data_IF_683654418994
#
_entry.id   IF_683654418994
#
_cell.length_a   1.000
_cell.length_b   1.000
_cell.length_c   1.000
_cell.angle_alpha   90.00
_cell.angle_beta   90.00
_cell.angle_gamma   90.00
#
_symmetry.space_group_name_H-M   'P 1'
#
loop_
_entity.id
_entity.type
_entity.pdbx_description
1 polymer ?
#
# COMPACT_ATOMS: atom_id res chain seq x y z
N UNK A 1 78.38 12.82 50.90
CA UNK A 1 77.38 11.76 50.96
C UNK A 1 76.70 11.42 49.84
N UNK A 2 76.93 10.49 49.26
CA UNK A 2 76.62 9.84 48.51
C UNK A 2 75.49 8.82 47.78
N UNK A 3 74.54 9.30 47.07
CA UNK A 3 73.25 8.59 46.85
C UNK A 3 74.10 7.14 46.67
N UNK A 4 72.88 6.16 46.68
CA UNK A 4 73.02 4.65 46.41
C UNK A 4 72.12 4.76 45.41
N UNK A 5 72.37 4.06 44.21
CA UNK A 5 71.94 3.52 42.92
C UNK A 5 71.18 2.65 43.33
N UNK A 6 69.74 2.07 42.92
CA UNK A 6 69.25 0.50 42.90
C UNK A 6 68.49 0.78 41.23
N UNK A 7 68.88 -0.51 40.82
CA UNK A 7 68.78 -0.90 39.43
C UNK A 7 67.24 -1.82 40.10
N UNK A 8 66.33 -1.32 39.43
CA UNK A 8 65.17 -2.44 39.08
C UNK A 8 65.24 -3.12 37.89
N UNK A 9 64.88 -4.02 37.66
CA UNK A 9 64.67 -4.87 36.48
C UNK A 9 63.55 -4.83 36.25
N UNK A 10 63.30 -4.76 34.93
CA UNK A 10 62.10 -4.63 34.01
C UNK A 10 61.50 -6.12 33.95
N UNK A 11 60.36 -7.12 34.00
CA UNK A 11 60.04 -8.07 33.31
C UNK A 11 58.90 -7.43 32.04
N UNK A 12 59.25 -7.64 30.91
CA UNK A 12 58.62 -7.64 29.85
C UNK A 12 57.66 -8.61 29.81
N UNK A 13 56.12 -8.55 29.90
CA UNK A 13 55.30 -9.77 29.93
C UNK A 13 54.50 -9.22 28.21
N UNK A 14 54.71 -10.04 27.63
CA UNK A 14 54.23 -9.71 25.71
C UNK A 14 53.14 -10.60 25.72
N UNK A 15 51.99 -9.86 26.28
CA UNK A 15 50.49 -10.27 26.07
C UNK A 15 49.84 -10.05 24.94
N UNK A 16 49.88 -11.72 24.64
CA UNK A 16 49.04 -11.48 22.88
C UNK A 16 47.51 -11.55 22.99
N UNK A 17 47.18 -10.29 22.85
CA UNK A 17 45.69 -9.81 22.90
C UNK A 17 45.30 -10.48 21.67
N UNK A 18 44.56 -11.46 21.54
CA UNK A 18 43.10 -12.48 20.65
C UNK A 18 42.29 -11.17 20.48
N UNK A 19 42.32 -10.81 19.29
CA UNK A 19 41.37 -10.13 19.06
C UNK A 19 40.25 -10.66 18.55
N UNK A 20 39.02 -11.25 19.67
CA UNK A 20 37.91 -12.07 18.50
C UNK A 20 37.44 -11.13 17.72
N UNK A 21 37.53 -10.98 16.59
CA UNK A 21 36.38 -10.10 15.71
C UNK A 21 34.95 -10.94 15.70
N UNK A 22 33.91 -10.19 16.90
CA UNK A 22 32.66 -10.76 16.57
C UNK A 22 31.76 -10.32 14.74
N UNK A 23 32.30 -11.59 14.01
CA UNK A 23 31.66 -11.55 12.98
C UNK A 23 30.12 -11.66 12.78
N UNK A 24 29.89 -10.43 12.73
CA UNK A 24 27.86 -10.54 12.85
C UNK A 24 27.71 -11.25 11.33
N UNK A 25 27.24 -12.48 11.07
CA UNK A 25 26.87 -12.54 9.86
C UNK A 25 25.32 -12.17 10.22
N UNK A 26 24.84 -11.14 9.26
CA UNK A 26 24.05 -10.97 9.01
C UNK A 26 23.49 -11.38 7.73
N UNK A 27 22.52 -12.30 8.23
CA UNK A 27 21.85 -13.27 7.03
C UNK A 27 21.56 -12.69 6.21
N UNK A 28 20.96 -13.24 5.21
CA UNK A 28 20.10 -12.28 4.02
C UNK A 28 19.04 -11.89 4.45
N UNK A 29 18.85 -10.88 4.11
CA UNK A 29 17.68 -9.78 4.61
C UNK A 29 16.56 -10.16 3.96
N UNK A 30 15.22 -10.73 4.25
CA UNK A 30 14.34 -11.47 4.01
C UNK A 30 13.92 -10.12 2.95
N UNK A 31 13.71 -10.84 1.29
CA UNK A 31 13.34 -9.65 0.29
C UNK A 31 11.91 -9.43 0.54
N UNK A 32 11.28 -8.32 0.37
CA UNK A 32 10.03 -7.95 0.54
C UNK A 32 8.65 -8.59 -0.12
N UNK A 33 8.11 -9.51 0.09
CA UNK A 33 7.26 -10.34 -1.03
C UNK A 33 6.72 -9.58 -2.13
N UNK A 34 6.84 -10.03 -3.38
CA UNK A 34 6.46 -9.39 -4.25
C UNK A 34 4.77 -9.44 -4.45
N UNK A 35 4.47 -8.51 -4.89
CA UNK A 35 2.96 -7.97 -5.09
C UNK A 35 2.09 -9.11 -6.33
N UNK A 36 1.27 -9.99 -5.46
CA UNK A 36 0.02 -10.75 -6.35
C UNK A 36 -0.42 -9.91 -7.31
N UNK A 37 -0.77 -8.50 -7.26
CA UNK A 37 -1.30 -7.28 -8.13
C UNK A 37 -0.92 -6.36 -7.61
N UNK A 38 -1.02 -5.19 -8.79
CA UNK A 38 -0.41 -3.80 -8.49
C UNK A 38 -1.32 -3.40 -9.50
N UNK A 39 -1.45 -2.05 -9.47
CA UNK A 39 -1.90 -0.48 -10.41
C UNK A 39 -1.36 0.61 -10.14
N UNK A 40 -0.77 1.45 -11.56
CA UNK A 40 -0.59 2.24 -11.67
C UNK A 40 -1.38 3.69 -11.96
N UNK A 41 -1.43 3.99 -10.61
CA UNK A 41 -3.18 5.45 -10.72
C UNK A 41 -2.31 6.61 -11.54
N UNK A 42 -3.03 6.65 -12.44
CA UNK A 42 -2.91 7.96 -13.43
C UNK A 42 -3.81 9.41 -13.05
N UNK A 43 -4.15 10.04 -13.15
CA UNK A 43 -4.97 11.37 -12.67
C UNK A 43 -5.39 11.37 -14.55
N UNK A 44 -6.87 12.42 -14.10
CA UNK A 44 -7.23 13.18 -15.34
C UNK A 44 -6.63 13.82 -16.87
N UNK A 45 -5.69 14.02 -16.70
CA UNK A 45 -4.73 14.23 -17.59
C UNK A 45 -3.79 13.33 -18.20
N UNK A 46 -3.73 12.09 -17.68
CA UNK A 46 -3.55 10.24 -17.84
C UNK A 46 -1.72 10.83 -17.24
N UNK A 47 -1.72 11.74 -16.37
CA UNK A 47 -0.19 11.94 -15.59
C UNK A 47 0.12 10.61 -14.94
N UNK A 48 0.90 9.50 -14.49
CA UNK A 48 1.52 8.88 -13.43
C UNK A 48 1.53 9.65 -12.47
N UNK A 49 0.79 9.47 -11.21
CA UNK A 49 0.77 10.01 -9.99
C UNK A 49 0.89 9.18 -8.49
N UNK A 50 0.58 7.91 -8.91
CA UNK A 50 1.37 7.15 -8.18
C UNK A 50 1.06 5.59 -8.53
N UNK A 51 1.02 4.57 -7.25
CA UNK A 51 1.11 3.22 -7.71
C UNK A 51 0.04 2.88 -6.25
N UNK A 52 -0.83 1.39 -6.02
CA UNK A 52 -1.24 0.18 -5.72
C UNK A 52 -0.30 -0.91 -6.19
N UNK A 53 -0.80 -1.90 -4.56
CA UNK A 53 -0.02 -3.01 -4.45
C UNK A 53 -0.64 -3.81 -3.70
N UNK A 54 -1.11 -5.32 -4.30
CA UNK A 54 -2.06 -5.98 -3.42
C UNK A 54 -0.90 -7.24 -3.08
N UNK A 55 -0.55 -7.39 -1.52
CA UNK A 55 0.71 -8.10 -1.12
C UNK A 55 -0.15 -9.10 -0.22
N UNK A 56 0.84 -10.07 -0.15
CA UNK A 56 0.02 -11.58 0.32
C UNK A 56 0.94 -11.09 1.60
N UNK A 57 0.69 -11.28 3.03
CA UNK A 57 0.99 -11.08 4.53
C UNK A 57 0.61 -12.06 5.16
N UNK A 58 0.97 -13.31 5.24
CA UNK A 58 0.05 -14.36 5.63
C UNK A 58 -0.90 -15.17 5.26
N UNK A 59 -1.25 -14.55 6.11
CA UNK A 59 -3.16 -14.76 5.97
C UNK A 59 -3.66 -14.23 5.36
N UNK A 60 -3.46 -12.43 5.55
CA UNK A 60 -4.26 -11.15 5.20
C UNK A 60 -3.44 -11.08 3.62
N UNK A 61 -4.08 -9.80 2.70
CA UNK A 61 -3.89 -9.23 1.96
C UNK A 61 -4.36 -7.52 1.87
N UNK A 62 -2.73 -7.44 1.54
CA UNK A 62 -3.17 -5.68 2.17
C UNK A 62 -2.47 -4.96 0.91
N UNK A 63 -3.32 -3.65 0.97
CA UNK A 63 -3.67 -2.96 -0.31
C UNK A 63 -2.58 -2.01 -0.04
N UNK A 64 -1.72 -1.47 -0.50
CA UNK A 64 -0.90 -0.43 0.06
C UNK A 64 -0.90 0.72 -1.15
N UNK A 65 -1.01 2.04 -0.94
CA UNK A 65 -1.16 3.08 -1.64
C UNK A 65 -0.35 4.11 -1.61
N UNK A 66 0.86 4.21 -2.51
CA UNK A 66 1.69 5.41 -2.17
C UNK A 66 1.24 6.31 -3.61
N UNK A 67 0.53 7.35 -3.11
CA UNK A 67 0.17 8.22 -4.19
C UNK A 67 0.67 10.25 -4.09
N UNK A 68 0.63 10.74 -4.99
CA UNK A 68 1.22 12.58 -5.04
C UNK A 68 0.30 13.12 -6.17
N UNK A 69 0.13 14.27 -5.61
CA UNK A 69 -0.43 15.41 -6.33
C UNK A 69 -1.76 15.13 -6.65
N UNK A 70 -2.45 15.01 -5.24
CA UNK A 70 -4.15 15.20 -4.94
C UNK A 70 -4.30 16.18 -4.13
N UNK A 71 -5.43 16.58 -3.74
CA UNK A 71 -5.70 17.83 -3.18
C UNK A 71 -5.24 17.34 -1.63
N UNK A 72 -5.01 18.10 -0.52
CA UNK A 72 -4.70 17.59 0.84
C UNK A 72 -6.21 17.17 1.77
N UNK A 73 -6.36 16.62 1.99
CA UNK A 73 -8.11 16.01 2.83
C UNK A 73 -8.23 14.85 2.40
N UNK A 74 -9.34 13.53 3.04
CA UNK A 74 -10.11 12.15 2.51
C UNK A 74 -10.98 13.11 1.17
N UNK A 75 -10.15 11.21 0.72
CA UNK A 75 -10.97 11.27 -0.99
C UNK A 75 -11.28 9.71 -0.69
N UNK A 76 -12.85 9.64 -0.93
CA UNK A 76 -13.37 8.29 -1.56
C UNK A 76 -12.23 7.67 -2.36
N UNK A 77 -12.14 5.65 -1.87
CA UNK A 77 -11.17 5.13 -2.65
C UNK A 77 -11.82 3.49 -2.73
N UNK A 78 -12.11 2.99 -3.93
CA UNK A 78 -12.96 2.12 -4.21
C UNK A 78 -12.05 1.71 -5.45
N UNK A 79 -12.68 -0.09 -5.80
CA UNK A 79 -12.45 -0.64 -6.41
C UNK A 79 -13.69 -0.93 -7.34
N UNK A 80 -13.47 -0.52 -8.47
CA UNK A 80 -14.35 -0.27 -9.53
C UNK A 80 -14.36 -1.95 -10.41
N UNK A 81 -15.53 -1.79 -10.84
CA UNK A 81 -15.55 -3.31 -11.77
C UNK A 81 -15.39 -3.41 -12.96
N UNK A 82 -14.57 -2.33 -13.78
CA UNK A 82 -13.90 -2.61 -15.20
C UNK A 82 -12.36 -2.42 -15.11
N UNK A 83 -11.58 -3.11 -15.42
CA UNK A 83 -10.26 -2.56 -15.66
C UNK A 83 -9.71 -1.98 -16.61
N UNK A 84 -10.56 -0.83 -16.30
CA UNK A 84 -10.75 0.51 -17.60
C UNK A 84 -10.30 1.84 -17.03
N UNK A 85 -9.51 2.38 -17.47
CA UNK A 85 -9.00 3.73 -16.77
C UNK A 85 -8.80 4.57 -17.94
N UNK A 86 -10.27 4.78 -18.34
CA UNK A 86 -10.28 6.11 -19.86
C UNK A 86 -9.68 7.47 -19.35
N UNK A 87 -9.19 8.38 -18.99
CA UNK A 87 -9.54 9.79 -18.95
C UNK A 87 -10.38 10.45 -19.64
N UNK A 88 -10.96 11.84 -19.21
CA UNK A 88 -10.50 12.52 -18.41
C UNK A 88 -11.17 11.62 -16.75
N UNK A 89 -12.42 11.38 -17.43
CA UNK A 89 -13.69 10.89 -16.02
C UNK A 89 -13.68 9.56 -15.58
N UNK A 90 -12.84 8.69 -16.03
CA UNK A 90 -12.58 7.92 -15.78
C UNK A 90 -13.81 6.48 -15.30
N UNK A 91 -14.80 7.07 -16.55
CA UNK A 91 -16.24 6.11 -16.10
C UNK A 91 -16.15 4.74 -17.10
N UNK A 92 -15.42 4.63 -18.03
CA UNK A 92 -14.56 3.31 -18.49
C UNK A 92 -14.76 2.24 -17.36
N UNK A 93 -14.05 2.81 -15.86
CA UNK A 93 -13.89 1.57 -14.75
C UNK A 93 -15.31 1.05 -14.24
N UNK A 94 -16.22 1.70 -14.80
CA UNK A 94 -17.72 1.13 -14.14
C UNK A 94 -17.99 1.40 -12.85
N UNK A 95 -19.04 1.08 -12.19
CA UNK A 95 -19.60 0.72 -10.83
C UNK A 95 -18.41 0.23 -9.94
N UNK A 96 -18.89 0.63 -8.50
CA UNK A 96 -18.50 -0.44 -7.44
C UNK A 96 -17.76 -1.71 -7.80
N UNK A 97 -16.99 -2.31 -7.37
CA UNK A 97 -16.96 -3.56 -7.29
C UNK A 97 -18.11 -4.34 -6.63
N UNK A 98 -18.80 -5.12 -7.08
CA UNK A 98 -20.13 -4.90 -5.67
C UNK A 98 -21.07 -6.36 -6.16
N UNK A 99 -19.98 -7.78 -6.20
CA UNK A 99 -20.51 -8.51 -7.03
C UNK A 99 -21.38 -9.84 -5.92
N UNK A 100 -21.42 -9.19 -4.96
CA UNK A 100 -22.39 -9.63 -3.73
C UNK A 100 -23.88 -9.14 -3.41
N UNK A 101 -23.83 -8.20 -4.49
CA UNK A 101 -25.43 -7.39 -4.66
C UNK A 101 -25.90 -6.66 -3.48
N UNK A 102 -24.68 -5.78 -2.56
CA UNK A 102 -24.55 -5.10 -1.24
C UNK A 102 -25.13 -3.88 -1.71
N UNK A 103 -25.28 -2.99 -0.62
CA UNK A 103 -25.40 -1.60 -0.66
C UNK A 103 -23.96 -0.93 -0.43
N UNK A 104 -24.12 0.52 -0.79
CA UNK A 104 -22.67 0.88 -0.59
C UNK A 104 -22.64 1.23 1.34
N UNK A 105 -21.45 1.08 1.54
CA UNK A 105 -20.93 1.75 2.34
C UNK A 105 -20.21 1.19 3.65
N UNK A 106 -19.44 1.28 4.36
CA UNK A 106 -18.77 0.59 5.51
C UNK A 106 -19.45 0.82 7.17
N UNK A 107 -20.42 1.53 6.79
CA UNK A 107 -21.33 1.95 7.83
C UNK A 107 -22.48 1.94 7.74
N UNK A 108 -23.16 1.03 6.53
CA UNK A 108 -24.41 0.87 5.81
C UNK A 108 -24.79 -0.61 6.47
N UNK A 109 -25.37 -0.60 7.26
CA UNK A 109 -26.33 -2.22 7.72
C UNK A 109 -26.32 -3.44 6.31
N UNK A 110 -26.75 -2.92 5.44
CA UNK A 110 -26.89 -3.96 4.40
C UNK A 110 -25.36 -3.59 3.68
N UNK A 111 -24.66 -2.94 4.12
CA UNK A 111 -23.39 -2.61 2.79
C UNK A 111 -22.31 -3.92 3.64
N UNK A 112 -20.82 -3.67 3.63
CA UNK A 112 -20.68 -2.62 2.29
C UNK A 112 -20.55 -3.42 0.49
N UNK A 113 -20.19 -2.68 0.40
CA UNK A 113 -19.67 -3.64 -1.21
C UNK A 113 -18.55 -4.07 -1.17
N UNK A 114 -17.87 -5.24 -1.60
CA UNK A 114 -16.73 -5.97 -1.86
C UNK A 114 -15.39 -4.48 -2.11
N UNK A 115 -15.78 -3.93 -3.25
CA UNK A 115 -15.21 -3.08 -3.55
C UNK A 115 -14.74 -1.54 -2.29
N UNK A 116 -15.53 -0.93 -1.07
CA UNK A 116 -15.63 -0.13 -0.64
C UNK A 116 -14.50 -0.60 0.47
N UNK A 117 -13.67 0.88 0.30
CA UNK A 117 -12.72 1.15 1.56
C UNK A 117 -12.67 2.12 1.73
N UNK A 118 -12.16 1.90 3.05
CA UNK A 118 -11.98 3.75 3.75
C UNK A 118 -11.22 4.54 2.93
N UNK A 119 -11.62 5.49 3.94
CA UNK A 119 -11.28 6.86 2.91
C UNK A 119 -9.72 6.85 2.65
N UNK A 120 -8.74 7.65 1.69
CA UNK A 120 -7.11 7.66 1.99
C UNK A 120 -7.82 9.16 2.21
N UNK A 121 -6.25 9.36 3.32
CA UNK A 121 -6.36 10.81 4.01
C UNK A 121 -4.53 11.16 3.57
N UNK A 122 -4.98 12.47 2.65
CA UNK A 122 -3.91 13.18 1.86
C UNK A 122 -3.19 13.94 2.99
N UNK A 123 -2.19 14.02 2.80
CA UNK A 123 -1.02 14.99 3.71
C UNK A 123 -1.38 16.46 2.92
N UNK A 124 -0.72 17.18 3.94
CA UNK A 124 -0.92 19.11 3.40
C UNK A 124 -0.06 19.05 1.75
N UNK A 125 1.10 17.93 1.84
CA UNK A 125 2.03 18.28 0.37
C UNK A 125 1.27 17.06 -0.61
N UNK A 126 -0.10 16.99 -0.94
CA UNK A 126 -0.52 16.16 -1.67
C UNK A 126 -0.24 14.68 -2.00
N UNK A 127 0.53 14.26 -0.69
CA UNK A 127 0.83 13.01 -0.88
C UNK A 127 -0.08 12.11 0.27
N UNK A 128 -0.27 10.86 -0.18
CA UNK A 128 -0.22 9.58 0.87
C UNK A 128 0.01 8.09 0.34
N UNK A 129 0.73 7.83 1.82
CA UNK A 129 1.01 6.85 1.66
C UNK A 129 0.66 5.44 3.08
N UNK A 130 -0.64 4.83 2.34
CA UNK A 130 -0.91 3.95 3.54
C UNK A 130 -1.18 2.39 3.04
N UNK A 131 -2.01 1.99 4.27
CA UNK A 131 -1.72 0.85 3.84
C UNK A 131 -3.57 0.02 4.72
N UNK A 132 -4.77 -0.75 3.92
CA UNK A 132 -5.58 -1.64 4.16
C UNK A 132 -5.40 -2.90 3.77
N UNK A 133 -6.04 -3.69 5.06
CA UNK A 133 -6.51 -5.16 5.09
C UNK A 133 -7.93 -5.34 4.52
N UNK A 134 -7.48 -6.03 3.35
CA UNK A 134 -8.68 -6.82 2.15
C UNK A 134 -8.84 -7.38 2.04
N UNK A 135 -9.85 -8.52 1.50
CA UNK A 135 -10.21 -9.47 1.34
C UNK A 135 -9.58 -10.11 0.11
N UNK A 136 -8.96 -11.60 0.32
CA UNK A 136 -8.07 -12.03 0.15
C UNK A 136 -8.95 -12.59 -1.85
N UNK A 137 -10.65 -12.99 -1.73
CA UNK A 137 -11.20 -12.97 -2.68
C UNK A 137 -10.22 -11.87 -4.43
N UNK A 138 -10.32 -10.89 -3.49
CA UNK A 138 -10.13 -9.83 -4.85
C UNK A 138 -8.74 -10.55 -5.51
N UNK A 139 -8.03 -11.25 -5.67
CA UNK A 139 -6.75 -11.61 -6.02
C UNK A 139 -7.34 -13.23 -6.38
N UNK A 140 -8.27 -14.06 -5.92
CA UNK A 140 -8.59 -15.29 -6.15
C UNK A 140 -9.03 -15.80 -7.34
N UNK A 141 -9.75 -16.22 -7.26
CA UNK A 141 -10.45 -17.08 -8.48
C UNK A 141 -11.97 -16.72 -9.07
N UNK A 142 -13.21 -16.95 -9.87
CA UNK A 142 -14.28 -16.67 -9.14
C UNK A 142 -14.81 -15.18 -9.42
N UNK A 143 -15.75 -14.69 -9.16
CA UNK A 143 -16.58 -13.71 -9.80
C UNK A 143 -16.45 -12.44 -8.33
N UNK A 144 -15.98 -12.89 -7.76
CA UNK A 144 -15.57 -11.81 -6.16
C UNK A 144 -13.72 -11.17 -6.75
N UNK A 145 -12.72 -11.85 -7.65
CA UNK A 145 -11.84 -11.51 -8.08
C UNK A 145 -12.17 -10.06 -9.59
N UNK A 146 -11.07 -9.12 -8.71
CA UNK A 146 -10.24 -8.36 -9.76
C UNK A 146 -9.68 -8.91 -11.03
N UNK A 147 -9.24 -9.78 -10.83
CA UNK A 147 -8.12 -10.40 -12.00
C UNK A 147 -9.21 -10.90 -12.71
N UNK A 148 -10.46 -11.06 -12.44
CA UNK A 148 -11.65 -11.95 -13.71
C UNK A 148 -11.61 -10.98 -15.07
N UNK A 149 -12.48 -11.58 -15.98
CA UNK A 149 -12.17 -11.35 -17.10
C UNK A 149 -12.62 -10.20 -17.48
N UNK A 150 -13.42 -9.52 -16.92
CA UNK A 150 -13.44 -8.03 -16.95
C UNK A 150 -12.44 -6.76 -16.09
N UNK A 151 -11.83 -7.65 -14.94
CA UNK A 151 -10.57 -6.50 -14.81
C UNK A 151 -11.33 -6.09 -13.66
N UNK A 152 -10.75 -5.13 -12.96
CA UNK A 152 -10.87 -4.24 -11.87
C UNK A 152 -9.64 -3.19 -11.54
N UNK A 153 -10.02 -2.17 -11.91
CA UNK A 153 -9.64 -0.28 -11.30
C UNK A 153 -9.89 -0.26 -9.72
N UNK A 154 -8.74 0.18 -9.28
CA UNK A 154 -8.89 1.17 -7.93
C UNK A 154 -8.93 2.82 -8.81
N UNK A 155 -9.45 3.48 -7.85
CA UNK A 155 -10.19 4.64 -8.17
C UNK A 155 -10.19 5.81 -7.25
N UNK A 156 -9.43 7.25 -7.08
CA UNK A 156 -9.39 7.67 -5.89
C UNK A 156 -10.57 8.96 -6.28
N UNK A 157 -11.86 9.45 -5.52
CA UNK A 157 -12.56 10.20 -5.89
C UNK A 157 -12.02 11.69 -5.36
N UNK A 158 -13.23 12.94 -5.85
CA UNK A 158 -12.59 14.23 -5.90
C UNK A 158 -12.63 14.48 -3.79
N UNK A 159 -14.14 13.89 -3.44
CA UNK A 159 -14.39 14.03 -2.01
C UNK A 159 -14.27 13.16 -1.40
N UNK A 160 -14.52 13.49 0.12
CA UNK A 160 -14.60 12.08 1.31
C UNK A 160 -16.28 11.11 0.70
N UNK A 161 -16.08 10.31 0.85
CA UNK A 161 -16.76 9.05 1.46
C UNK A 161 -17.45 9.10 2.41
N UNK A 162 -18.98 9.04 2.39
CA UNK A 162 -19.37 9.60 3.54
C UNK A 162 -20.26 7.81 4.58
N UNK A 163 -19.56 6.82 3.75
CA UNK A 163 -19.52 5.69 4.14
C UNK A 163 -20.80 4.99 4.22
N UNK A 164 -21.92 5.36 3.71
CA UNK A 164 -23.37 5.18 4.18
C UNK A 164 -23.96 5.54 3.02
N UNK A 165 -23.69 6.41 2.11
CA UNK A 165 -24.99 6.60 1.40
C UNK A 165 -24.99 5.63 -0.49
N UNK A 166 -25.96 4.78 -0.90
CA UNK A 166 -25.82 4.24 -1.73
C UNK A 166 -25.89 5.19 -3.07
N UNK A 167 -25.04 4.89 -4.09
CA UNK A 167 -24.27 3.86 -4.69
C UNK A 167 -23.23 4.17 -4.27
N UNK A 168 -22.57 5.19 -4.02
CA UNK A 168 -21.25 6.00 -3.89
C UNK A 168 -20.79 6.90 -2.80
N UNK A 169 -21.51 7.16 -1.20
CA UNK A 169 -21.06 7.74 -0.70
C UNK A 169 -20.77 9.40 -0.57
N UNK A 170 -21.56 9.99 -1.89
CA UNK A 170 -21.41 11.08 -2.16
C UNK A 170 -19.89 10.99 -2.48
N UNK A 171 -19.11 10.88 -2.94
CA UNK A 171 -17.64 10.74 -2.81
C UNK A 171 -16.97 11.96 -4.05
N UNK A 172 -18.00 11.82 -4.74
CA UNK A 172 -17.62 13.04 -5.85
C UNK A 172 -17.89 12.41 -7.60
N UNK A 173 -16.01 13.26 -8.13
CA UNK A 173 -15.96 12.50 -9.36
C UNK A 173 -14.31 11.65 -9.33
N UNK A 174 -14.04 11.27 -9.94
CA UNK A 174 -13.47 10.45 -10.47
C UNK A 174 -12.12 11.25 -10.38
N UNK A 175 -10.63 11.42 -9.94
CA UNK A 175 -9.98 11.97 -10.07
C UNK A 175 -8.48 11.32 -10.36
N UNK A 176 -8.22 9.74 -9.83
CA UNK A 176 -7.38 9.38 -10.16
C UNK A 176 -8.08 7.70 -10.45
N UNK A 177 -6.95 6.75 -11.20
CA UNK A 177 -7.35 5.42 -10.88
C UNK A 177 -5.95 4.82 -12.14
N UNK A 178 -6.40 3.56 -11.88
CA UNK A 178 -4.87 2.76 -11.73
C UNK A 178 -6.02 1.36 -12.62
N UNK A 179 -5.42 0.96 -13.39
CA UNK A 179 -5.83 -0.60 -13.87
C UNK A 179 -5.69 -2.20 -13.06
N UNK A 180 -6.11 -2.87 -12.29
CA UNK A 180 -5.03 -3.72 -11.35
C UNK A 180 -4.72 -4.85 -12.27
N UNK A 181 -3.62 -5.33 -12.26
CA UNK A 181 -3.16 -6.03 -12.92
C UNK A 181 -2.34 -7.38 -12.26
N UNK A 182 -2.33 -8.21 -12.69
CA UNK A 182 -1.02 -9.20 -11.93
C UNK A 182 0.12 -8.79 -12.09
N UNK A 183 0.76 -9.18 -11.22
CA UNK A 183 2.20 -9.01 -10.42
C UNK A 183 3.44 -10.14 -11.72
#
# INVERSE_FOLDING_TARGET
MTPMTYLAAGVILSGLGALSACGGSGGPGRAAPEPAASASLRNAAGSPIGVATLTEQGEALELGVSVGSLTPGRHGLHFHAAGRCEPPDFTSAGPHFNPDQRKHGLQNPEGPHLGDLPNLVVGADGSADTTFVVSHDLIGSGPRSLLGPQGGALVVHADPDDERTDPSGNSGARVACGVIERG
#
